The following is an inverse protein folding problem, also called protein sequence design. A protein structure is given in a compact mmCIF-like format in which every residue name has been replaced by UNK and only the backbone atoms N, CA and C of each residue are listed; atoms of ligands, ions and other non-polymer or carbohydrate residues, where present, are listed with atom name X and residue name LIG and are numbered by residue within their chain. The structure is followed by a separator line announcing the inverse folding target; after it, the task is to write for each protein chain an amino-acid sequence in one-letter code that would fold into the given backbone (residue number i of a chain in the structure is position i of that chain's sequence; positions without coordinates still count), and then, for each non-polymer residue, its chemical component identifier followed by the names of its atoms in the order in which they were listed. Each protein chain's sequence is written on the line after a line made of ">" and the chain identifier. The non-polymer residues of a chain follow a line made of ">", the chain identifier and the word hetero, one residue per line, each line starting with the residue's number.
data_IF_233074404821
#
_entry.id   IF_233074404821
#
_cell.length_a   1.000
_cell.length_b   1.000
_cell.length_c   1.000
_cell.angle_alpha   90.00
_cell.angle_beta   90.00
_cell.angle_gamma   90.00
#
_symmetry.space_group_name_H-M   'P 1'
#
loop_
_entity.id
_entity.type
_entity.pdbx_description
1 polymer ?
#
# COMPACT_ATOMS: atom_id res chain seq x y z
N UNK A 1 -22.47 8.31 40.32
CA UNK A 1 -21.45 7.89 39.16
C UNK A 1 -20.82 8.72 38.79
N UNK A 2 -19.42 9.44 38.57
CA UNK A 2 -18.80 10.43 38.33
C UNK A 2 -17.73 9.94 37.21
N UNK A 3 -17.88 9.75 35.89
CA UNK A 3 -16.95 8.75 34.81
C UNK A 3 -15.50 9.96 34.96
N UNK A 4 -14.81 9.16 35.54
CA UNK A 4 -13.44 9.35 35.83
C UNK A 4 -12.65 9.88 34.11
N UNK A 5 -13.10 10.45 32.95
CA UNK A 5 -12.33 10.72 32.20
C UNK A 5 -11.04 10.96 31.92
N UNK A 6 -10.28 11.49 33.70
CA UNK A 6 -9.24 11.06 33.24
C UNK A 6 -8.29 9.83 33.52
N UNK A 7 -8.76 9.33 34.26
CA UNK A 7 -8.58 8.09 34.40
C UNK A 7 -8.24 7.12 32.71
N UNK A 8 -9.70 7.44 32.21
CA UNK A 8 -9.55 7.03 30.85
C UNK A 8 -8.41 7.59 29.94
N UNK A 9 -8.64 8.89 29.90
CA UNK A 9 -7.26 9.40 28.86
C UNK A 9 -6.18 8.82 29.38
N UNK A 10 -5.75 8.46 30.73
CA UNK A 10 -3.95 8.19 31.19
C UNK A 10 -4.23 6.70 30.58
N UNK A 11 -5.41 5.91 30.35
CA UNK A 11 -5.48 4.90 30.25
C UNK A 11 -4.86 4.46 28.83
N UNK A 12 -5.82 5.67 27.96
CA UNK A 12 -5.56 5.29 26.65
C UNK A 12 -4.31 5.70 26.34
N UNK A 13 -3.26 6.99 26.74
CA UNK A 13 -1.78 7.39 26.82
C UNK A 13 -1.15 6.37 27.00
N UNK A 14 -1.53 5.48 27.72
CA UNK A 14 -0.14 4.38 28.36
C UNK A 14 -0.91 2.98 27.25
N UNK A 15 -1.87 3.10 26.53
CA UNK A 15 -1.76 1.83 25.58
C UNK A 15 -1.09 3.09 24.15
N UNK A 16 -0.89 3.92 23.61
CA UNK A 16 -0.86 4.46 22.80
C UNK A 16 0.98 4.42 23.25
N UNK A 17 1.54 4.56 24.18
CA UNK A 17 2.73 4.32 24.37
C UNK A 17 3.72 3.32 24.33
N UNK A 18 2.60 2.25 24.09
CA UNK A 18 3.58 0.81 23.92
C UNK A 18 4.40 0.98 22.50
N UNK A 19 5.91 0.42 22.88
CA UNK A 19 6.93 0.27 21.89
C UNK A 19 6.49 -0.43 20.78
N UNK A 20 5.28 -1.49 20.80
CA UNK A 20 4.86 -2.24 19.62
C UNK A 20 4.25 -0.51 18.80
N UNK A 21 3.26 0.02 19.41
CA UNK A 21 2.45 0.81 18.68
C UNK A 21 3.33 1.95 18.38
N UNK A 22 4.36 2.62 19.06
CA UNK A 22 5.46 3.11 18.72
C UNK A 22 6.15 3.07 17.15
N UNK A 23 6.29 1.34 17.01
CA UNK A 23 7.02 0.60 15.94
C UNK A 23 6.08 0.63 14.81
N UNK A 24 4.73 0.61 14.92
CA UNK A 24 3.85 0.19 13.54
C UNK A 24 4.11 1.94 13.55
N UNK A 25 3.93 3.22 14.28
CA UNK A 25 3.30 4.77 13.94
C UNK A 25 4.78 4.89 12.80
N UNK A 26 5.95 4.16 13.77
CA UNK A 26 7.39 4.69 12.83
C UNK A 26 7.57 4.09 11.27
N UNK A 27 6.88 2.71 11.61
CA UNK A 27 7.35 2.09 10.29
C UNK A 27 5.99 2.47 9.38
N UNK A 28 4.64 2.90 9.74
CA UNK A 28 3.77 3.51 8.93
C UNK A 28 4.33 4.44 8.49
N UNK A 29 4.91 6.01 9.26
CA UNK A 29 5.72 6.57 8.50
C UNK A 29 6.69 6.80 7.95
N UNK A 30 7.48 5.58 8.01
CA UNK A 30 8.76 5.05 6.91
C UNK A 30 8.46 4.73 6.01
N UNK A 31 7.22 3.97 5.95
CA UNK A 31 6.12 3.68 4.56
C UNK A 31 5.78 4.98 3.95
N UNK A 32 5.47 5.53 4.70
CA UNK A 32 4.48 7.02 3.71
C UNK A 32 5.49 7.95 3.22
N UNK A 33 6.97 8.23 3.49
CA UNK A 33 7.48 8.97 3.34
C UNK A 33 7.87 8.68 1.47
N UNK A 34 8.84 7.29 1.57
CA UNK A 34 8.81 6.89 0.59
C UNK A 34 7.69 7.10 -1.09
N UNK A 35 6.88 6.66 -0.18
CA UNK A 35 5.71 6.68 -1.23
C UNK A 35 5.29 7.96 -1.74
N UNK A 36 5.32 9.15 -1.05
CA UNK A 36 4.96 10.51 -1.49
C UNK A 36 6.41 10.99 -2.12
N UNK A 37 7.60 10.41 -1.54
CA UNK A 37 8.61 11.04 -2.27
C UNK A 37 9.06 10.69 -4.02
N UNK A 38 8.78 9.28 -4.00
CA UNK A 38 8.82 8.88 -5.04
C UNK A 38 7.12 9.16 -5.86
N UNK A 39 6.53 9.62 -5.62
CA UNK A 39 5.36 10.25 -6.48
C UNK A 39 5.55 11.64 -7.39
N UNK A 40 6.54 12.39 -6.15
CA UNK A 40 7.18 13.43 -6.23
C UNK A 40 8.30 13.80 -7.52
N UNK A 41 8.88 12.91 -6.81
CA UNK A 41 10.16 12.69 -7.82
C UNK A 41 10.19 12.21 -9.29
N UNK A 42 9.00 11.20 -9.42
CA UNK A 42 8.27 10.73 -10.76
C UNK A 42 7.63 12.35 -11.80
N UNK A 43 7.14 13.09 -10.52
CA UNK A 43 6.42 14.08 -11.36
C UNK A 43 7.30 15.07 -11.89
N UNK A 44 8.76 15.44 -11.09
CA UNK A 44 9.55 16.27 -11.46
C UNK A 44 9.97 15.74 -12.55
N UNK A 45 11.00 14.58 -12.46
CA UNK A 45 11.59 13.44 -13.37
C UNK A 45 10.57 13.65 -15.28
N UNK A 46 9.22 13.50 -14.88
CA UNK A 46 8.30 13.70 -16.61
C UNK A 46 8.65 14.92 -16.45
N UNK A 47 8.05 15.98 -15.64
CA UNK A 47 8.46 17.05 -16.71
C UNK A 47 9.80 17.86 -17.05
N UNK A 48 11.16 17.22 -16.47
CA UNK A 48 12.07 17.26 -16.89
C UNK A 48 11.99 17.00 -18.25
N UNK A 49 11.81 15.78 -18.54
CA UNK A 49 11.59 14.83 -19.98
C UNK A 49 10.74 15.68 -20.98
N UNK A 50 10.07 16.57 -20.61
CA UNK A 50 9.44 17.79 -21.41
C UNK A 50 7.81 17.24 -21.57
N UNK A 51 7.48 16.39 -20.84
CA UNK A 51 6.15 15.84 -20.95
C UNK A 51 4.77 16.70 -20.29
N UNK A 52 4.12 17.02 -21.11
CA UNK A 52 3.00 18.26 -20.70
C UNK A 52 2.03 17.94 -19.70
N UNK A 53 1.77 19.16 -19.05
CA UNK A 53 1.08 19.18 -17.48
C UNK A 53 -0.16 18.16 -17.89
N UNK A 54 -0.78 18.07 -18.79
CA UNK A 54 -1.85 17.59 -19.50
C UNK A 54 -1.93 15.38 -19.14
N UNK A 55 -0.46 15.41 -19.40
CA UNK A 55 -0.04 13.94 -19.61
C UNK A 55 0.07 13.48 -18.33
N UNK A 56 0.96 14.26 -17.28
CA UNK A 56 1.02 13.97 -15.86
C UNK A 56 -0.23 13.97 -15.61
N UNK A 57 -1.26 14.94 -15.34
CA UNK A 57 -2.61 14.44 -14.90
C UNK A 57 -3.22 13.38 -15.66
N UNK A 58 -2.48 12.69 -17.06
CA UNK A 58 -3.10 11.06 -16.81
C UNK A 58 -2.50 10.12 -16.38
N UNK A 59 -1.38 10.31 -15.89
CA UNK A 59 -0.53 9.97 -15.16
C UNK A 59 -1.51 9.26 -13.54
N UNK A 60 -1.82 10.45 -13.14
CA UNK A 60 -2.69 10.40 -11.83
C UNK A 60 -3.78 8.85 -11.84
N UNK A 61 -4.43 9.09 -13.45
CA UNK A 61 -5.35 7.52 -13.74
C UNK A 61 -4.65 6.39 -13.34
N UNK A 62 -3.47 6.13 -13.07
CA UNK A 62 -2.76 5.10 -12.06
C UNK A 62 -3.40 5.05 -11.22
N UNK A 63 -3.88 6.21 -10.16
CA UNK A 63 -4.32 5.35 -8.88
C UNK A 63 -5.80 4.70 -9.03
N UNK A 64 -6.46 4.84 -10.36
CA UNK A 64 -7.53 4.38 -10.71
C UNK A 64 -7.98 2.55 -10.19
N UNK A 65 -6.96 1.58 -10.44
CA UNK A 65 -7.09 0.53 -9.80
C UNK A 65 -6.73 0.70 -8.33
N UNK A 66 -6.55 1.88 -7.62
CA UNK A 66 -6.08 1.62 -6.16
C UNK A 66 -7.97 2.17 -5.88
N UNK A 67 -8.26 2.96 -6.24
CA UNK A 67 -10.02 3.23 -6.32
C UNK A 67 -10.95 2.05 -6.39
N UNK A 68 -10.78 1.19 -7.49
CA UNK A 68 -11.44 0.23 -7.49
C UNK A 68 -10.96 -1.05 -6.85
N UNK A 69 -10.16 -1.06 -5.47
CA UNK A 69 -9.88 -1.85 -5.02
C UNK A 69 -10.86 -2.92 -3.86
N UNK A 70 -11.75 -2.19 -3.90
CA UNK A 70 -13.19 -2.89 -3.35
C UNK A 70 -13.86 -3.75 -4.32
N UNK A 71 -13.60 -3.94 -5.65
CA UNK A 71 -14.55 -4.19 -6.44
C UNK A 71 -13.67 -5.35 -7.11
N UNK A 72 -12.25 -5.50 -6.97
CA UNK A 72 -11.28 -6.08 -7.80
C UNK A 72 -10.72 -7.29 -6.49
N UNK A 73 -10.94 -6.87 -5.06
CA UNK A 73 -10.03 -7.23 -3.67
C UNK A 73 -10.97 -8.61 -3.13
N UNK A 74 -12.15 -8.51 -3.87
CA UNK A 74 -13.02 -10.00 -3.23
C UNK A 74 -12.67 -10.42 -4.44
N UNK A 75 -12.89 -10.37 -6.07
CA UNK A 75 -12.87 -11.25 -7.11
C UNK A 75 -11.65 -11.67 -7.55
N UNK A 76 -10.41 -11.65 -6.44
CA UNK A 76 -8.84 -12.09 -6.16
C UNK A 76 -9.05 -12.83 -5.53
N UNK A 77 -9.92 -12.81 -3.83
CA UNK A 77 -10.25 -13.39 -2.87
C UNK A 77 -11.02 -14.40 -3.45
N UNK A 78 -11.60 -14.29 -4.48
CA UNK A 78 -12.50 -15.86 -4.87
C UNK A 78 -11.34 -16.92 -5.67
N UNK A 79 -10.72 -15.87 -6.54
CA UNK A 79 -9.85 -16.96 -7.18
C UNK A 79 -8.89 -17.37 -6.71
N UNK A 80 -8.94 -18.81 -6.30
CA UNK A 80 -7.88 -19.81 -6.19
C UNK A 80 -6.72 -19.81 -6.82
N UNK A 81 -5.50 -19.23 -7.07
CA UNK A 81 -4.48 -19.26 -7.84
C UNK A 81 -3.91 -21.08 -8.09
N UNK A 82 -4.29 -21.26 -9.76
CA UNK A 82 -3.81 -22.71 -10.21
C UNK A 82 -2.76 -23.37 -9.40
N UNK A 83 -2.38 -24.39 -8.60
CA UNK A 83 -1.14 -24.84 -8.47
C UNK A 83 -0.94 -24.79 -7.22
N UNK A 84 -1.35 -23.12 -6.21
CA UNK A 84 -0.61 -23.28 -4.49
C UNK A 84 -1.43 -23.34 -3.61
N UNK A 85 -2.75 -23.09 -4.19
CA UNK A 85 -3.85 -22.96 -3.21
C UNK A 85 -4.37 -24.31 -2.16
N UNK A 86 -3.58 -25.40 -2.24
CA UNK A 86 -3.88 -26.24 -1.19
C UNK A 86 -2.75 -26.24 -0.17
N UNK A 87 -1.99 -25.81 -0.28
CA UNK A 87 -0.67 -26.35 0.95
C UNK A 87 -0.09 -25.04 1.23
N UNK A 88 -0.28 -23.51 0.78
CA UNK A 88 0.13 -22.18 0.79
C UNK A 88 -0.63 -20.96 1.65
N UNK A 89 -2.35 -21.17 1.33
CA UNK A 89 -3.09 -20.19 1.63
C UNK A 89 -3.26 -19.42 0.54
N UNK A 90 -4.46 -18.89 0.26
CA UNK A 90 -4.51 -17.87 -0.77
C UNK A 90 -4.05 -16.50 -0.74
N UNK A 91 -3.52 -16.30 0.28
CA UNK A 91 -2.38 -14.76 0.47
C UNK A 91 -1.58 -14.88 0.74
N UNK A 92 -0.51 -15.84 0.25
CA UNK A 92 0.91 -16.22 0.02
C UNK A 92 1.26 -16.70 -1.44
N UNK A 93 0.12 -17.48 -1.70
CA UNK A 93 0.23 -17.64 -3.07
C UNK A 93 0.04 -16.30 -4.22
N UNK A 94 -0.94 -15.60 -3.94
CA UNK A 94 -1.67 -14.38 -4.92
C UNK A 94 0.16 -13.57 -4.49
N UNK A 95 0.86 -13.84 -3.28
CA UNK A 95 1.72 -12.75 -3.36
C UNK A 95 2.94 -13.49 -4.14
N UNK A 96 2.95 -14.40 -3.99
CA UNK A 96 4.03 -14.74 -5.20
C UNK A 96 4.10 -15.04 -6.28
N UNK A 97 2.66 -14.95 -6.77
CA UNK A 97 2.04 -14.69 -8.36
C UNK A 97 2.32 -13.27 -8.80
N UNK A 98 2.12 -12.40 -8.01
CA UNK A 98 2.17 -10.92 -8.63
C UNK A 98 3.86 -11.15 -8.43
N UNK A 99 4.38 -10.73 -7.32
CA UNK A 99 5.77 -10.93 -7.35
C UNK A 99 6.94 -11.40 -8.58
N UNK A 100 6.46 -13.06 -9.54
CA UNK A 100 6.66 -13.05 -10.18
C UNK A 100 6.45 -12.49 -11.39
N UNK A 101 4.38 -12.43 -11.87
CA UNK A 101 4.49 -11.52 -12.71
C UNK A 101 5.31 -9.81 -13.03
N UNK A 102 5.27 -9.64 -12.04
CA UNK A 102 6.02 -8.15 -11.60
C UNK A 102 8.07 -8.27 -12.34
N UNK A 103 8.30 -9.42 -12.02
CA UNK A 103 10.25 -9.44 -12.52
C UNK A 103 10.00 -9.96 -13.50
N UNK A 104 8.67 -10.70 -14.45
CA UNK A 104 8.73 -11.32 -15.48
C UNK A 104 8.52 -9.60 -16.25
N UNK A 105 7.11 -8.67 -16.06
CA UNK A 105 7.37 -7.73 -16.48
C UNK A 105 8.33 -6.78 -16.81
N UNK A 106 9.13 -6.37 -15.96
CA UNK A 106 10.14 -5.54 -15.68
C UNK A 106 11.80 -6.37 -16.39
N UNK A 107 11.69 -8.02 -16.41
CA UNK A 107 12.68 -8.01 -17.70
C UNK A 107 12.13 -8.19 -19.07
N UNK A 108 10.91 -8.16 -19.25
CA UNK A 108 10.48 -7.22 -20.65
C UNK A 108 10.47 -6.35 -21.06
N UNK A 109 10.87 -5.55 -20.11
CA UNK A 109 10.74 -3.88 -20.25
C UNK A 109 12.12 -3.01 -19.91
N UNK A 110 12.99 -3.73 -18.99
CA UNK A 110 14.38 -3.82 -19.27
C UNK A 110 15.11 -4.41 -20.69
#
# INVERSE_FOLDING_TARGET
>A
MKADWRQRLRIALTVYMRPRLLLILALGFASGLPFLITSSTLTIRLRESGIDLGAIGLFSLVGIPYAFKFLWAPLLDLVRPPGFGRKMGLRRSWILVINVLLIGFIAILG
#
